data_IF_124810183907
#
_entry.id   IF_124810183907
#
_cell.length_a   1.000
_cell.length_b   1.000
_cell.length_c   1.000
_cell.angle_alpha   90.00
_cell.angle_beta   90.00
_cell.angle_gamma   90.00
#
_symmetry.space_group_name_H-M   'P 1'
#
loop_
_entity.id
_entity.type
_entity.pdbx_description
1 polymer ?
#
# COMPACT_ATOMS: atom_id res chain seq x y z
N UNK A 1 35.55 23.70 -8.99
CA UNK A 1 34.68 22.45 -9.50
C UNK A 1 33.34 22.84 -8.46
N UNK A 2 31.79 23.22 -8.94
CA UNK A 2 30.47 23.86 -7.84
C UNK A 2 29.69 21.89 -8.16
N UNK A 3 30.25 21.09 -6.92
CA UNK A 3 28.94 20.04 -6.82
C UNK A 3 27.89 20.74 -6.89
N UNK A 4 26.87 20.37 -7.57
CA UNK A 4 25.59 20.24 -7.85
C UNK A 4 25.05 19.47 -6.36
N UNK A 5 24.81 20.25 -5.76
CA UNK A 5 23.99 19.31 -4.40
C UNK A 5 22.41 19.37 -5.18
N UNK A 6 22.30 18.30 -5.84
CA UNK A 6 21.01 17.94 -5.80
C UNK A 6 20.25 17.73 -4.75
N UNK A 7 19.96 18.50 -3.80
CA UNK A 7 18.66 18.61 -2.42
C UNK A 7 17.19 17.98 -2.85
N UNK A 8 17.61 16.30 -3.40
CA UNK A 8 16.41 15.76 -3.45
C UNK A 8 15.87 15.60 -1.98
N UNK A 9 14.61 16.29 -1.87
CA UNK A 9 14.38 16.12 -0.37
C UNK A 9 13.70 14.45 0.01
N UNK A 10 14.09 13.87 0.96
CA UNK A 10 13.36 12.48 1.46
C UNK A 10 12.25 12.57 0.95
N UNK A 11 12.16 11.58 -0.07
CA UNK A 11 10.36 10.57 -0.18
C UNK A 11 9.86 9.96 1.23
N UNK A 12 9.08 10.23 1.67
CA UNK A 12 8.22 9.76 2.67
C UNK A 12 7.37 8.81 2.06
N UNK A 13 7.31 7.49 3.17
CA UNK A 13 6.21 6.29 2.71
C UNK A 13 4.81 6.25 3.46
N UNK A 14 3.87 6.41 2.95
CA UNK A 14 2.46 6.54 3.54
C UNK A 14 1.60 5.54 3.19
N UNK A 15 1.14 4.56 3.88
CA UNK A 15 0.22 3.87 3.77
C UNK A 15 -0.85 4.53 3.01
N UNK A 16 -1.86 3.54 1.76
CA UNK A 16 -3.21 3.70 0.80
C UNK A 16 -2.95 2.57 0.56
N UNK A 17 -4.61 2.26 0.54
CA UNK A 17 -5.04 1.54 0.04
C UNK A 17 -5.78 2.14 -0.87
N UNK A 18 -5.69 0.73 -2.00
CA UNK A 18 -6.73 0.82 -3.16
C UNK A 18 -7.39 -0.35 -2.92
N UNK A 19 -8.76 -0.05 -3.73
CA UNK A 19 -9.83 -0.96 -3.59
C UNK A 19 -9.97 -1.89 -2.18
N UNK A 20 -10.21 -0.97 -1.37
CA UNK A 20 -10.25 -1.14 -0.04
C UNK A 20 -11.33 -2.54 0.05
N UNK A 21 -10.80 -3.57 1.39
CA UNK A 21 -11.51 -4.53 1.89
C UNK A 21 -11.42 -4.12 3.82
N UNK A 22 -12.93 -3.96 4.20
CA UNK A 22 -12.93 -3.91 5.18
C UNK A 22 -12.36 -5.40 6.36
N UNK A 23 -11.55 -4.60 7.28
CA UNK A 23 -11.07 -6.23 8.36
C UNK A 23 -11.92 -5.72 9.42
N UNK A 24 -12.29 -6.38 10.55
CA UNK A 24 -12.84 -6.71 11.52
C UNK A 24 -11.86 -7.45 12.43
N UNK A 25 -11.35 -7.09 13.63
CA UNK A 25 -10.89 -7.79 14.26
C UNK A 25 -11.61 -7.97 15.53
N UNK A 26 -11.99 -9.08 15.97
CA UNK A 26 -12.97 -9.91 16.65
C UNK A 26 -12.56 -9.58 17.89
N UNK A 27 -11.23 -9.91 18.36
CA UNK A 27 -11.05 -9.93 20.09
C UNK A 27 -10.69 -8.65 20.07
N UNK A 28 -10.52 -7.65 19.70
CA UNK A 28 -9.84 -6.09 19.63
C UNK A 28 -10.99 -5.58 20.41
N UNK A 29 -10.89 -4.35 22.04
CA UNK A 29 -12.03 -4.06 21.93
C UNK A 29 -12.75 -3.30 20.95
N UNK A 30 -14.03 -2.92 21.87
CA UNK A 30 -14.70 -1.95 20.50
C UNK A 30 -14.43 -0.42 20.64
N UNK A 31 -14.12 0.19 21.65
CA UNK A 31 -13.54 1.50 21.88
C UNK A 31 -12.32 1.49 22.19
N UNK A 32 -11.24 0.61 21.57
CA UNK A 32 -9.69 0.43 21.79
C UNK A 32 -9.18 1.36 20.65
N UNK A 33 -8.19 2.04 20.89
CA UNK A 33 -7.39 2.83 19.96
C UNK A 33 -6.01 2.91 20.91
N UNK A 34 -5.37 2.25 19.81
CA UNK A 34 -3.70 2.50 20.10
C UNK A 34 -3.14 3.49 19.08
N UNK A 35 -1.93 3.71 19.17
CA UNK A 35 -0.90 4.41 18.04
C UNK A 35 0.37 3.63 17.84
N UNK A 36 0.74 3.11 17.09
CA UNK A 36 1.49 2.44 15.58
C UNK A 36 2.45 3.01 15.57
N UNK A 37 3.68 2.89 15.87
CA UNK A 37 4.79 3.55 15.06
C UNK A 37 5.39 2.94 13.66
N UNK A 38 5.03 3.57 12.87
CA UNK A 38 5.75 3.09 11.81
C UNK A 38 6.76 4.14 10.83
N UNK A 39 7.61 3.75 10.03
CA UNK A 39 8.71 3.97 9.67
C UNK A 39 8.45 4.85 8.49
N UNK A 40 8.99 6.11 8.48
CA UNK A 40 9.02 7.08 7.22
C UNK A 40 8.98 6.66 6.12
N UNK A 41 10.75 5.84 6.12
CA UNK A 41 11.56 5.32 5.15
C UNK A 41 11.80 4.06 5.61
N UNK A 42 12.37 3.47 5.11
CA UNK A 42 12.60 1.71 5.13
C UNK A 42 13.98 1.88 4.97
N UNK A 43 14.63 2.94 4.46
CA UNK A 43 15.84 2.94 3.82
C UNK A 43 16.56 4.43 3.93
N UNK A 44 16.43 4.84 5.36
CA UNK A 44 16.28 5.71 5.91
C UNK A 44 16.04 6.16 7.46
N UNK A 45 16.53 5.76 8.82
CA UNK A 45 16.05 5.67 10.02
C UNK A 45 16.32 6.89 10.36
N UNK A 46 16.75 8.17 9.74
CA UNK A 46 16.86 9.48 10.06
C UNK A 46 15.84 10.33 9.78
N UNK A 47 15.06 10.13 9.05
CA UNK A 47 13.76 9.84 8.58
C UNK A 47 12.61 9.89 10.13
N UNK A 48 13.05 9.32 10.53
CA UNK A 48 12.03 8.82 11.68
C UNK A 48 10.88 8.06 11.33
N UNK A 49 9.49 7.86 12.43
CA UNK A 49 8.49 7.33 12.48
C UNK A 49 7.57 8.38 12.36
N UNK A 50 6.27 7.69 12.29
CA UNK A 50 4.97 8.62 12.55
C UNK A 50 4.06 7.69 13.36
N UNK A 51 2.92 8.00 14.04
CA UNK A 51 1.76 7.92 14.32
C UNK A 51 0.96 7.26 13.81
N UNK A 52 0.44 6.20 13.44
CA UNK A 52 -0.97 5.57 12.83
C UNK A 52 -1.81 5.28 13.59
N UNK A 53 -3.07 5.60 14.20
CA UNK A 53 -4.36 5.12 14.70
C UNK A 53 -4.10 3.38 14.45
N UNK A 54 -4.76 3.02 15.13
CA UNK A 54 -5.10 1.29 14.81
C UNK A 54 -6.24 1.04 15.97
N UNK A 55 -7.22 0.47 15.62
CA UNK A 55 -8.88 0.19 16.12
C UNK A 55 -9.10 -1.16 15.33
N UNK A 56 -10.24 -1.55 15.91
CA UNK A 56 -10.91 -3.03 15.44
C UNK A 56 -11.52 -3.00 14.31
N UNK A 57 -11.53 -1.47 13.66
CA UNK A 57 -11.98 -1.95 11.96
C UNK A 57 -10.97 -1.18 11.04
N UNK A 58 -10.38 -2.08 10.16
CA UNK A 58 -9.14 -1.38 9.13
C UNK A 58 -9.62 -1.63 7.90
N UNK A 59 -8.98 -0.76 7.33
CA UNK A 59 -8.97 -1.18 5.81
C UNK A 59 -7.24 -1.68 5.48
N UNK A 60 -7.94 -2.80 4.45
CA UNK A 60 -6.54 -3.64 3.84
C UNK A 60 -6.55 -3.72 2.39
N UNK A 61 -5.18 -3.07 1.46
CA UNK A 61 -5.66 -3.39 -0.04
C UNK A 61 -6.46 -4.64 -0.40
N UNK A 62 -7.32 -4.25 -1.49
CA UNK A 62 -7.75 -5.45 -2.01
C UNK A 62 -7.10 -6.56 -2.76
N UNK A 63 -5.79 -6.51 -3.33
CA UNK A 63 -4.58 -7.02 -3.68
C UNK A 63 -4.26 -7.85 -2.69
N UNK A 64 -4.35 -7.78 -1.33
CA UNK A 64 -4.21 -8.57 0.34
C UNK A 64 -4.85 -9.59 0.08
N UNK A 65 -6.10 -9.39 -0.34
CA UNK A 65 -6.50 -10.39 -0.09
C UNK A 65 -7.40 -11.94 -1.22
N UNK A 66 -6.96 -13.04 -0.94
CA UNK A 66 -7.55 -13.83 -1.92
C UNK A 66 -8.53 -15.02 -1.30
N UNK A 67 -9.71 -15.22 -1.94
CA UNK A 67 -10.37 -16.44 -1.58
C UNK A 67 -9.70 -17.48 -1.50
N UNK A 68 -9.70 -17.80 -2.90
CA UNK A 68 -8.75 -19.57 -3.27
C UNK A 68 -7.24 -19.06 -3.82
N UNK A 69 -6.84 -19.12 -2.59
CA UNK A 69 -4.90 -18.89 -3.14
C UNK A 69 -4.27 -19.63 -3.88
N UNK A 70 -3.42 -18.90 -4.67
CA UNK A 70 -2.03 -19.55 -5.50
C UNK A 70 -1.23 -20.28 -4.81
N UNK A 71 -0.29 -21.53 -4.94
CA UNK A 71 0.68 -21.82 -4.50
C UNK A 71 1.80 -20.45 -4.30
N UNK A 72 2.09 -20.36 -3.23
CA UNK A 72 2.78 -19.69 -2.42
C UNK A 72 2.42 -17.82 -2.60
N UNK A 73 1.23 -17.73 -2.46
CA UNK A 73 0.71 -17.09 -2.10
C UNK A 73 0.72 -16.78 -0.68
N UNK A 74 1.56 -15.27 -0.07
CA UNK A 74 1.74 -15.23 1.65
C UNK A 74 0.87 -13.73 2.08
N UNK A 75 -0.29 -13.67 1.12
CA UNK A 75 -1.07 -12.62 1.77
C UNK A 75 -2.51 -13.28 2.62
N UNK A 76 -2.84 -12.30 2.96
CA UNK A 76 -4.32 -13.06 3.60
C UNK A 76 -5.49 -13.89 2.66
N UNK A 77 -5.41 -14.43 3.38
CA UNK A 77 -6.79 -15.96 3.17
C UNK A 77 -7.62 -16.51 4.07
N UNK A 78 -8.50 -16.98 4.16
CA UNK A 78 -9.28 -17.93 5.17
C UNK A 78 -8.47 -18.63 6.33
N UNK A 79 -8.08 -18.46 7.32
CA UNK A 79 -7.26 -19.40 8.11
C UNK A 79 -6.20 -19.45 8.21
N UNK A 80 -5.36 -18.24 7.54
CA UNK A 80 -3.72 -17.81 7.30
C UNK A 80 -3.51 -16.21 8.39
N UNK A 81 -2.17 -16.32 8.61
CA UNK A 81 -1.90 -15.00 9.36
C UNK A 81 -1.03 -14.60 8.80
N UNK A 82 -0.74 -13.11 8.57
CA UNK A 82 -0.17 -12.03 8.39
C UNK A 82 0.53 -11.06 9.37
N UNK A 83 1.40 -10.47 9.41
CA UNK A 83 1.90 -9.47 9.79
C UNK A 83 1.21 -8.33 9.41
N UNK A 84 0.64 -7.10 10.22
CA UNK A 84 0.16 -5.95 9.77
C UNK A 84 1.46 -5.22 10.14
N UNK A 85 2.12 -4.51 9.23
CA UNK A 85 3.21 -3.55 9.20
C UNK A 85 2.86 -2.46 10.74
N UNK A 86 3.97 -2.52 11.03
CA UNK A 86 4.63 -1.94 12.18
C UNK A 86 3.32 -2.19 13.19
N UNK A 87 2.45 -3.06 13.45
CA UNK A 87 1.31 -3.41 14.18
C UNK A 87 1.71 -4.85 14.96
N UNK A 88 0.49 -5.99 14.78
CA UNK A 88 0.34 -7.44 14.79
C UNK A 88 0.26 -8.21 13.94
N UNK A 89 0.35 -9.52 14.37
CA UNK A 89 -0.09 -10.54 14.07
C UNK A 89 -1.78 -10.60 13.77
N UNK A 90 -2.05 -10.88 12.61
CA UNK A 90 -3.99 -10.52 11.80
C UNK A 90 -3.70 -12.35 11.54
N UNK A 91 -5.01 -12.99 11.95
CA UNK A 91 -5.19 -14.74 11.62
C UNK A 91 -6.48 -13.76 10.99
N UNK A 92 -6.91 -14.08 9.73
CA UNK A 92 -8.41 -14.20 8.95
C UNK A 92 -9.08 -15.26 9.26
N UNK A 93 -10.29 -15.38 10.12
CA UNK A 93 -10.78 -16.42 10.91
C UNK A 93 -11.94 -17.07 9.90
N UNK A 94 -12.88 -15.89 9.03
CA UNK A 94 -13.74 -15.79 7.88
C UNK A 94 -13.96 -14.65 6.99
N UNK A 95 -15.05 -14.70 6.53
CA UNK A 95 -14.79 -14.11 5.18
C UNK A 95 -16.95 -13.66 5.08
N UNK A 96 -17.10 -12.49 4.94
CA UNK A 96 -18.48 -11.91 4.75
C UNK A 96 -18.23 -11.45 3.13
N UNK A 97 -19.32 -11.70 2.28
CA UNK A 97 -19.36 -11.76 0.44
C UNK A 97 -21.01 -11.26 0.97
N UNK A 98 -21.30 -10.21 -0.47
CA UNK A 98 -22.11 -9.79 -0.54
C UNK A 98 -23.25 -10.85 -1.75
N UNK A 99 -24.04 -10.34 -1.77
CA UNK A 99 -24.90 -11.62 -2.61
C UNK A 99 -24.13 -12.35 -4.37
N UNK A 100 -23.31 -10.93 -4.58
CA UNK A 100 -23.03 -11.42 -5.95
C UNK A 100 -21.50 -12.39 -5.36
N UNK A 101 -21.13 -12.89 -4.44
CA UNK A 101 -20.26 -13.20 -3.92
C UNK A 101 -18.58 -12.43 -3.84
N UNK A 102 -18.65 -11.20 -4.06
CA UNK A 102 -17.79 -10.48 -3.62
C UNK A 102 -17.50 -10.18 -1.94
N UNK A 103 -16.13 -10.44 -1.69
CA UNK A 103 -15.94 -10.04 -0.60
C UNK A 103 -15.60 -8.68 -0.12
N UNK A 104 -16.84 -8.16 1.32
CA UNK A 104 -17.17 -7.10 1.77
C UNK A 104 -16.53 -6.69 2.72
N UNK A 105 -16.37 -7.89 3.69
CA UNK A 105 -15.48 -7.72 4.89
C UNK A 105 -14.87 -9.50 5.39
N UNK A 106 -13.54 -8.79 6.04
CA UNK A 106 -13.12 -10.03 6.55
C UNK A 106 -13.42 -9.87 8.15
N UNK A 107 -13.52 -11.65 8.70
CA UNK A 107 -13.54 -11.27 10.17
C UNK A 107 -12.15 -11.96 10.70
N UNK A 108 -11.45 -11.11 11.85
CA UNK A 108 -9.92 -11.74 11.69
C UNK A 108 -10.05 -11.44 13.29
N UNK A 109 -8.46 -12.01 13.93
CA UNK A 109 -7.99 -12.20 15.41
C UNK A 109 -6.96 -11.74 15.44
N UNK A 110 -6.45 -10.57 16.36
CA UNK A 110 -4.98 -10.17 16.40
C UNK A 110 -4.60 -11.14 17.75
N UNK A 111 -3.08 -11.19 17.35
CA UNK A 111 -2.33 -11.69 18.84
C UNK A 111 -2.02 -10.72 19.85
N UNK A 112 -2.25 -10.16 20.88
CA UNK A 112 -1.27 -8.95 21.49
C UNK A 112 -0.25 -9.19 22.06
N UNK A 113 0.38 -10.33 21.99
CA UNK A 113 1.70 -10.52 22.00
C UNK A 113 2.70 -10.35 20.84
N UNK A 114 2.13 -10.23 19.76
CA UNK A 114 3.20 -10.23 18.92
C UNK A 114 3.35 -8.56 17.97
N UNK A 115 3.14 -7.89 19.17
CA UNK A 115 3.05 -6.25 18.97
C UNK A 115 4.60 -6.06 18.17
N UNK A 116 4.92 -5.20 17.31
CA UNK A 116 5.94 -4.78 16.52
C UNK A 116 6.44 -3.83 17.32
N UNK A 117 8.12 -4.53 17.84
CA UNK A 117 8.98 -3.71 18.62
C UNK A 117 8.57 -4.40 20.14
N UNK A 118 7.57 -4.89 20.33
CA UNK A 118 7.85 -6.23 21.57
C UNK A 118 8.86 -6.97 22.09
N UNK A 119 9.46 -7.26 20.72
CA UNK A 119 10.61 -8.17 21.35
C UNK A 119 10.40 -10.07 21.10
N UNK A 120 9.19 -9.75 20.54
CA UNK A 120 8.30 -11.52 20.08
C UNK A 120 9.23 -12.03 19.13
N UNK A 121 9.37 -13.50 19.44
CA UNK A 121 10.04 -14.31 19.22
C UNK A 121 9.59 -15.18 18.77
N UNK A 122 8.42 -15.59 19.15
CA UNK A 122 7.87 -17.12 19.67
C UNK A 122 7.41 -17.86 18.08
N UNK A 123 7.19 -16.87 16.75
CA UNK A 123 6.83 -17.49 15.27
C UNK A 123 7.48 -16.45 14.05
N UNK A 124 7.47 -16.77 13.07
CA UNK A 124 7.26 -15.98 12.08
C UNK A 124 6.52 -16.39 10.99
N UNK A 125 5.74 -14.90 10.54
CA UNK A 125 4.64 -15.43 9.72
C UNK A 125 5.82 -14.78 8.27
N UNK A 126 5.50 -15.43 6.91
CA UNK A 126 6.28 -15.07 5.91
C UNK A 126 5.63 -13.95 5.14
N UNK A 127 4.06 -13.35 5.37
CA UNK A 127 3.30 -12.19 5.10
C UNK A 127 3.53 -10.65 5.73
N UNK A 128 3.47 -9.88 5.09
CA UNK A 128 3.54 -8.01 5.90
C UNK A 128 2.86 -7.51 4.67
N UNK A 129 1.37 -7.18 5.06
CA UNK A 129 0.36 -6.37 4.53
C UNK A 129 0.87 -5.28 5.36
N UNK A 130 0.29 -3.75 4.44
CA UNK A 130 -0.11 -2.64 5.01
C UNK A 130 -1.37 -2.18 5.41
N UNK A 131 -2.28 -1.76 6.26
CA UNK A 131 -3.03 -1.51 6.44
C UNK A 131 -3.50 0.43 6.86
N UNK A 132 -4.41 0.56 7.35
CA UNK A 132 -5.58 1.80 7.94
C UNK A 132 -6.52 1.90 8.68
N UNK A 133 -6.52 3.09 9.55
CA UNK A 133 -7.85 2.63 10.45
C UNK A 133 -8.92 3.10 9.87
N UNK A 134 -9.80 2.43 9.49
CA UNK A 134 -10.88 3.25 8.72
C UNK A 134 -11.92 4.33 9.23
N UNK A 135 -11.51 4.67 10.93
CA UNK A 135 -12.02 5.84 11.55
C UNK A 135 -11.31 7.19 11.27
N UNK A 136 -10.44 6.67 10.90
CA UNK A 136 -9.42 7.95 10.98
C UNK A 136 -8.32 7.82 9.23
N UNK A 137 -9.40 6.84 8.38
CA UNK A 137 -8.59 7.29 7.35
C UNK A 137 -9.44 8.32 6.19
N UNK A 138 -8.46 8.74 5.51
CA UNK A 138 -8.83 10.02 4.63
C UNK A 138 -8.74 9.21 2.89
N UNK A 139 -9.90 9.86 2.49
CA UNK A 139 -10.41 9.76 1.10
C UNK A 139 -9.49 10.64 -0.16
N UNK A 140 -8.70 10.23 -0.92
CA UNK A 140 -7.77 10.66 -1.65
C UNK A 140 -8.60 10.12 -3.15
N UNK A 141 -8.06 10.86 -4.17
CA UNK A 141 -8.08 10.71 -5.68
C UNK A 141 -6.65 10.46 -6.37
N UNK A 142 -6.22 9.16 -6.96
CA UNK A 142 -5.32 9.02 -7.36
C UNK A 142 -5.26 8.27 -9.11
N UNK A 143 -4.42 9.54 -9.93
CA UNK A 143 -4.72 9.21 -11.50
C UNK A 143 -3.09 8.83 -11.25
N UNK A 144 -3.45 7.24 -12.28
CA UNK A 144 -2.78 6.27 -13.02
C UNK A 144 -2.47 6.56 -14.24
N UNK A 145 -1.73 6.28 -14.61
CA UNK A 145 -1.28 7.19 -16.21
C UNK A 145 -0.90 5.43 -17.18
N UNK A 146 -1.30 5.19 -18.54
CA UNK A 146 -0.92 4.01 -19.10
C UNK A 146 -0.50 4.98 -20.51
N UNK A 147 -0.03 4.11 -21.19
CA UNK A 147 0.44 4.65 -22.85
C UNK A 147 -0.68 5.43 -23.20
N UNK A 148 -0.18 6.81 -23.88
CA UNK A 148 -1.15 7.43 -24.69
C UNK A 148 -1.74 6.59 -25.97
N UNK A 149 -0.83 5.79 -26.25
CA UNK A 149 -0.85 4.79 -27.76
C UNK A 149 -0.37 3.47 -27.56
N UNK A 150 -1.79 2.81 -28.00
CA UNK A 150 -1.79 1.28 -27.69
C UNK A 150 -1.22 0.47 -29.26
N UNK A 151 -0.79 -0.67 -29.25
CA UNK A 151 -0.17 -0.61 -30.64
C UNK A 151 -1.46 -2.07 -31.24
N UNK A 152 -1.90 -2.03 -31.98
CA UNK A 152 -3.22 -2.78 -32.40
C UNK A 152 -2.92 -3.51 -33.83
N UNK A 153 -2.43 -4.96 -33.60
CA UNK A 153 -1.27 -5.49 -34.72
C UNK A 153 -0.37 -4.36 -35.44
N UNK A 154 -0.48 -3.48 -36.61
CA UNK A 154 0.80 -2.63 -37.45
C UNK A 154 0.22 -1.29 -36.49
N UNK A 155 -1.09 -1.12 -36.16
CA UNK A 155 -1.47 0.62 -36.28
C UNK A 155 -1.50 0.72 -34.73
N UNK A 156 -1.01 2.01 -34.80
CA UNK A 156 -0.75 2.80 -32.95
C UNK A 156 -2.11 3.25 -33.13
N UNK A 157 -3.38 3.01 -31.99
CA UNK A 157 -4.20 3.79 -31.83
C UNK A 157 -4.32 4.28 -30.58
N UNK A 158 -4.67 5.47 -30.36
CA UNK A 158 -5.13 6.09 -29.09
C UNK A 158 -5.70 5.29 -27.96
N UNK A 159 -5.01 5.41 -26.96
CA UNK A 159 -5.63 4.67 -25.30
C UNK A 159 -6.72 5.91 -24.65
N UNK A 160 -7.73 5.98 -25.15
CA UNK A 160 -9.10 6.59 -24.15
C UNK A 160 -8.87 6.34 -22.83
N UNK A 161 -8.10 5.06 -22.18
CA UNK A 161 -7.72 4.92 -21.03
C UNK A 161 -6.48 4.93 -20.21
N UNK A 162 -5.93 5.99 -21.06
CA UNK A 162 -4.70 6.33 -20.26
C UNK A 162 -4.37 7.22 -19.01
N UNK A 163 -5.58 7.80 -18.74
CA UNK A 163 -5.81 8.25 -17.64
C UNK A 163 -6.60 7.58 -16.61
N UNK A 164 -6.58 6.60 -15.72
CA UNK A 164 -7.30 6.29 -14.60
C UNK A 164 -7.09 6.69 -13.67
N UNK A 165 -8.80 7.42 -12.88
CA UNK A 165 -8.47 8.02 -11.49
C UNK A 165 -9.41 6.82 -10.81
N UNK A 166 -8.59 6.46 -9.57
CA UNK A 166 -8.98 5.53 -8.48
C UNK A 166 -9.62 6.42 -7.39
N UNK A 167 -10.15 6.53 -6.63
CA UNK A 167 -10.41 6.76 -5.10
C UNK A 167 -10.33 5.86 -3.80
N UNK A 168 -8.81 6.48 -3.15
CA UNK A 168 -8.32 5.34 -2.70
C UNK A 168 -8.27 5.83 -1.14
N UNK A 169 -8.20 5.51 -0.25
CA UNK A 169 -7.65 5.75 1.53
C UNK A 169 -6.62 5.75 2.06
N UNK A 170 -6.07 6.42 2.90
CA UNK A 170 -4.72 6.99 3.42
C UNK A 170 -4.98 7.38 4.85
N UNK A 171 -3.75 7.12 5.35
CA UNK A 171 -3.43 7.88 6.84
C UNK A 171 -3.82 9.24 6.95
N UNK A 172 -4.05 9.71 8.08
CA UNK A 172 -4.41 11.42 8.58
C UNK A 172 -3.23 12.27 7.93
N UNK A 173 -2.23 11.74 7.88
CA UNK A 173 -0.96 12.63 7.74
C UNK A 173 -0.70 12.86 6.14
N UNK A 174 -1.49 12.27 5.39
CA UNK A 174 -1.67 12.84 3.53
C UNK A 174 -1.90 14.64 4.00
N UNK A 175 -2.72 14.80 5.01
CA UNK A 175 -3.62 16.20 4.83
C UNK A 175 -1.78 17.08 4.81
N UNK A 176 -0.83 16.75 5.60
CA UNK A 176 -0.06 17.79 5.87
C UNK A 176 0.73 18.00 4.38
N UNK A 177 0.67 17.17 3.81
CA UNK A 177 1.11 17.47 2.23
C UNK A 177 0.55 18.69 1.55
N UNK A 178 1.99 19.22 0.96
CA UNK A 178 1.48 20.93 -0.41
C UNK A 178 1.49 20.19 -1.61
N UNK A 179 0.93 20.35 -2.62
CA UNK A 179 1.17 20.73 -3.83
C UNK A 179 2.32 20.80 -4.43
N UNK A 180 3.06 19.39 -5.01
CA UNK A 180 4.22 19.58 -5.23
C UNK A 180 4.99 18.00 -4.41
N UNK A 181 4.88 18.13 -3.29
CA UNK A 181 5.36 17.41 -2.58
C UNK A 181 5.46 15.77 -3.50
N UNK A 182 5.97 15.10 -3.06
CA UNK A 182 6.38 13.83 -3.17
C UNK A 182 5.98 12.75 -2.55
N UNK A 183 5.87 11.49 -2.39
CA UNK A 183 5.47 10.53 -2.02
C UNK A 183 5.44 9.04 -2.25
N UNK A 184 5.94 8.26 -1.55
CA UNK A 184 5.68 6.71 -2.01
C UNK A 184 4.35 5.99 -0.99
N UNK A 185 3.48 5.71 -2.18
CA UNK A 185 2.01 4.52 -1.50
C UNK A 185 3.49 3.49 -1.25
N UNK A 186 3.53 3.00 -0.53
CA UNK A 186 3.97 1.29 0.14
C UNK A 186 2.87 0.58 -0.60
N UNK A 187 4.41 -0.47 -1.76
CA UNK A 187 4.02 -1.22 -2.15
C UNK A 187 3.11 -0.87 -3.40
N UNK A 188 2.92 0.07 -4.10
CA UNK A 188 1.91 1.16 -5.18
C UNK A 188 3.52 1.65 -6.28
N UNK A 189 3.94 2.67 -5.67
CA UNK A 189 4.49 3.34 -6.45
C UNK A 189 4.83 5.05 -6.06
N UNK A 190 5.50 5.64 -6.67
CA UNK A 190 5.95 7.33 -6.26
C UNK A 190 4.80 8.12 -7.17
N UNK A 191 4.36 9.12 -6.16
CA UNK A 191 3.13 10.24 -6.13
C UNK A 191 3.80 11.81 -6.15
N UNK A 192 2.92 12.44 -7.00
CA UNK A 192 3.09 13.65 -6.29
C UNK A 192 1.71 14.34 -6.45
N UNK A 193 1.84 15.28 -5.51
CA UNK A 193 0.32 15.70 -4.82
C UNK A 193 0.03 17.16 -5.94
N UNK A 194 -1.09 17.15 -6.69
CA UNK A 194 -1.71 18.20 -7.56
C UNK A 194 -1.94 18.86 -6.55
N UNK A 195 -2.11 20.50 -7.09
CA UNK A 195 -3.03 21.56 -6.65
C UNK A 195 -4.25 21.18 -6.46
N UNK A 196 -5.16 20.29 -7.19
CA UNK A 196 -6.87 19.89 -6.79
C UNK A 196 -6.68 18.91 -5.77
N UNK A 197 -5.40 18.65 -5.22
CA UNK A 197 -5.55 17.83 -3.77
C UNK A 197 -5.24 16.02 -4.19
N UNK A 198 -5.65 15.74 -5.69
CA UNK A 198 -5.61 14.76 -6.77
C UNK A 198 -3.51 14.18 -6.18
N UNK A 199 -3.59 12.98 -6.67
CA UNK A 199 -1.83 12.06 -6.75
C UNK A 199 -1.90 11.68 -8.08
N UNK A 200 -0.46 12.42 -8.59
CA UNK A 200 -0.51 12.15 -9.96
C UNK A 200 0.34 10.37 -9.61
N UNK A 201 0.75 9.88 -10.22
CA UNK A 201 1.22 8.57 -10.49
C UNK A 201 2.58 8.82 -11.47
N UNK A 202 3.66 8.71 -10.73
CA UNK A 202 5.26 9.10 -11.32
C UNK A 202 6.24 7.56 -11.89
N UNK A 203 5.10 6.08 -10.98
CA UNK A 203 6.33 5.13 -11.16
C UNK A 203 5.61 4.47 -10.30
N UNK A 204 4.96 3.75 -10.80
CA UNK A 204 4.23 2.31 -10.51
C UNK A 204 5.11 0.93 -10.10
N UNK A 205 5.18 0.60 -9.27
CA UNK A 205 6.13 -0.77 -8.89
C UNK A 205 5.61 -2.11 -9.60
N UNK A 206 4.20 -2.04 -10.74
CA UNK A 206 3.86 -3.36 -11.16
C UNK A 206 4.95 -2.72 -12.59
N UNK A 207 5.35 -2.09 -12.88
CA UNK A 207 5.98 -1.82 -14.17
C UNK A 207 7.57 -2.59 -13.83
N UNK A 208 7.74 -2.89 -12.95
CA UNK A 208 9.07 -3.64 -12.14
C UNK A 208 9.00 -4.75 -12.59
N UNK A 209 7.51 -5.55 -12.44
CA UNK A 209 7.55 -7.01 -12.46
C UNK A 209 7.52 -7.17 -14.10
N UNK A 210 6.72 -6.45 -14.86
CA UNK A 210 6.74 -6.83 -15.81
C UNK A 210 8.16 -6.91 -17.08
N UNK A 211 8.56 -5.86 -16.68
CA UNK A 211 9.86 -5.83 -17.40
C UNK A 211 10.83 -6.75 -17.01
N UNK A 212 11.02 -7.49 -15.52
CA UNK A 212 11.62 -8.44 -15.38
C UNK A 212 11.17 -9.50 -15.90
N UNK A 213 10.04 -9.94 -16.35
CA UNK A 213 9.22 -11.42 -16.98
C UNK A 213 9.16 -11.40 -18.55
N UNK A 214 9.48 -10.49 -19.30
CA UNK A 214 10.25 -10.37 -20.78
C UNK A 214 12.02 -9.96 -20.57
N UNK A 215 12.11 -10.91 -19.53
CA UNK A 215 13.91 -11.20 -19.98
C UNK A 215 13.93 -11.45 -21.69
N UNK A 216 14.69 -10.57 -21.97
CA UNK A 216 16.34 -10.64 -23.37
C UNK A 216 16.12 -9.19 -23.97
N UNK A 217 15.99 -7.56 -23.25
CA UNK A 217 16.31 -6.74 -24.06
C UNK A 217 17.01 -6.24 -22.83
N UNK A 218 18.50 -5.67 -22.54
CA UNK A 218 19.54 -5.05 -22.30
C UNK A 218 19.06 -4.34 -20.57
N UNK A 219 20.24 -4.98 -19.61
CA UNK A 219 19.99 -4.23 -18.41
C UNK A 219 20.15 -2.81 -18.20
N UNK A 220 18.86 -1.96 -18.18
CA UNK A 220 18.76 -0.55 -17.98
C UNK A 220 19.20 -0.28 -16.49
N UNK A 221 20.34 -0.09 -15.96
CA UNK A 221 20.62 0.07 -14.42
C UNK A 221 19.98 0.92 -14.36
N UNK A 222 19.13 1.28 -13.27
CA UNK A 222 18.42 2.20 -12.56
C UNK A 222 19.97 3.14 -11.56
N UNK A 223 20.65 3.43 -11.97
CA UNK A 223 21.79 4.14 -11.34
C UNK A 223 21.75 5.79 -12.68
N UNK A 224 20.76 6.08 -13.52
CA UNK A 224 21.21 7.29 -13.78
C UNK A 224 19.95 7.96 -14.82
N UNK A 225 19.41 8.03 -13.56
CA UNK A 225 18.74 9.71 -14.07
C UNK A 225 17.90 9.74 -12.59
N UNK A 226 18.94 10.84 -11.87
CA UNK A 226 18.37 11.91 -11.00
C UNK A 226 17.70 13.02 -12.15
#
# INVERSE_FOLDING_TARGET
>A
MTGVQTCALPILSKNVVFDPIKVVITNYPEEGEELMEIENNRNNEALGSRKVPFSRELYVDGEDFMMNPVKKYFRLFKGNEVRFKGAYFIKCNDVVTDDEGKVIELLCTYDPKSRSGSGFDGRKVKGTIHWIDKRTAVKIDVNEYEDLFIKDGDEMKFNKRSKIRRECFTEPSIEEMNPGDKVQFFRHGYYTKDEDGSFNCRLHYSFFFYVHNTSKIGRASCRERV
#
